data_IF_880018708949
#
_entry.id   IF_880018708949
#
_cell.length_a   1.000
_cell.length_b   1.000
_cell.length_c   1.000
_cell.angle_alpha   90.00
_cell.angle_beta   90.00
_cell.angle_gamma   90.00
#
_symmetry.space_group_name_H-M   'P 1'
#
loop_
_entity.id
_entity.type
_entity.pdbx_description
1 polymer ?
#
# COMPACT_ATOMS: atom_id res chain seq x y z
N UNK A 1 -24.96 12.89 -3.68
CA UNK A 1 -24.70 11.15 -4.22
C UNK A 1 -24.12 10.65 -2.81
N UNK A 2 -25.11 10.15 -1.52
CA UNK A 2 -24.26 9.58 -0.76
C UNK A 2 -23.60 8.11 -1.48
N UNK A 3 -22.72 7.78 -1.04
CA UNK A 3 -22.01 6.51 -1.49
C UNK A 3 -22.38 5.34 -0.30
N UNK A 4 -23.07 4.97 -0.08
CA UNK A 4 -23.62 3.69 1.28
C UNK A 4 -21.94 3.17 0.66
N UNK A 5 -21.40 1.78 1.71
CA UNK A 5 -20.35 1.09 1.61
C UNK A 5 -20.80 0.33 0.45
N UNK A 6 -19.28 -0.19 -0.41
CA UNK A 6 -19.53 -1.27 -1.17
C UNK A 6 -20.07 -0.79 -2.77
N UNK A 7 -20.73 0.30 -2.87
CA UNK A 7 -20.95 0.54 -4.00
C UNK A 7 -20.34 0.26 -5.68
N UNK A 8 -19.09 0.85 -4.89
CA UNK A 8 -18.06 1.30 -5.96
C UNK A 8 -16.85 -0.15 -6.95
N UNK A 9 -17.20 -0.52 -5.61
CA UNK A 9 -16.32 -2.21 -6.27
C UNK A 9 -16.70 -2.91 -7.20
N UNK A 10 -18.30 -3.33 -7.54
CA UNK A 10 -18.91 -3.68 -8.49
C UNK A 10 -19.13 -3.15 -9.73
N UNK A 11 -18.63 -1.91 -9.34
CA UNK A 11 -18.69 -1.17 -10.99
C UNK A 11 -17.41 -1.56 -11.95
N UNK A 12 -17.87 -2.06 -13.09
CA UNK A 12 -16.93 -1.73 -14.20
C UNK A 12 -15.83 -0.63 -13.60
N UNK A 13 -14.69 -1.19 -14.33
CA UNK A 13 -13.19 -0.41 -13.89
C UNK A 13 -13.21 0.66 -14.73
N UNK A 14 -13.85 1.46 -15.89
CA UNK A 14 -14.31 2.52 -16.37
C UNK A 14 -15.57 3.67 -16.06
N UNK A 15 -16.55 2.71 -15.48
CA UNK A 15 -17.18 3.65 -14.78
C UNK A 15 -16.45 3.58 -13.10
N UNK A 16 -15.58 2.85 -12.55
CA UNK A 16 -14.70 3.03 -11.38
C UNK A 16 -14.34 4.32 -11.45
N UNK A 17 -12.93 4.52 -12.56
CA UNK A 17 -12.07 5.22 -13.09
C UNK A 17 -12.49 6.61 -13.47
N UNK A 18 -14.30 6.68 -14.00
CA UNK A 18 -15.19 8.13 -14.12
C UNK A 18 -15.07 8.66 -13.09
N UNK A 19 -16.08 7.88 -12.78
CA UNK A 19 -16.24 8.10 -10.76
C UNK A 19 -15.47 8.71 -10.34
N UNK A 20 -13.70 8.60 -9.78
CA UNK A 20 -13.01 8.99 -9.60
C UNK A 20 -12.53 10.07 -10.00
N UNK A 21 -12.30 10.59 -11.08
CA UNK A 21 -12.48 11.60 -11.84
C UNK A 21 -12.86 12.72 -11.47
N UNK A 22 -14.65 12.26 -11.62
CA UNK A 22 -15.44 13.18 -11.58
C UNK A 22 -15.23 13.75 -10.12
N UNK A 23 -15.21 12.92 -9.12
CA UNK A 23 -15.15 13.43 -7.92
C UNK A 23 -13.78 13.90 -7.25
N UNK A 24 -13.14 14.24 -7.58
CA UNK A 24 -12.13 14.55 -7.39
C UNK A 24 -11.65 16.30 -8.34
N UNK A 25 -12.28 16.37 -9.39
CA UNK A 25 -12.53 17.22 -10.30
C UNK A 25 -13.71 17.90 -9.28
N UNK A 26 -14.59 17.68 -9.08
CA UNK A 26 -15.95 18.17 -7.76
C UNK A 26 -15.25 18.49 -6.67
N UNK A 27 -14.27 18.12 -6.04
CA UNK A 27 -13.80 18.52 -5.05
C UNK A 27 -14.38 17.61 -3.81
N UNK A 28 -14.85 16.53 -4.07
CA UNK A 28 -15.58 15.80 -3.55
C UNK A 28 -14.70 14.75 -2.72
N UNK A 29 -15.12 14.92 -1.16
CA UNK A 29 -14.07 14.05 -0.58
C UNK A 29 -14.42 12.63 -0.37
N UNK A 30 -14.37 11.53 -1.25
CA UNK A 30 -14.97 10.16 -0.79
C UNK A 30 -13.78 9.53 -0.27
N UNK A 31 -12.90 10.25 0.66
CA UNK A 31 -12.62 9.59 1.52
C UNK A 31 -12.73 10.19 3.19
N UNK A 32 -13.56 10.63 3.39
CA UNK A 32 -14.33 11.07 4.55
C UNK A 32 -15.74 10.13 4.95
N UNK A 33 -15.85 9.29 4.10
CA UNK A 33 -16.65 8.22 4.52
C UNK A 33 -16.00 7.21 5.69
N UNK A 34 -16.53 7.22 6.41
CA UNK A 34 -16.12 6.78 7.72
C UNK A 34 -16.03 5.55 8.52
N UNK A 35 -15.88 4.60 7.25
CA UNK A 35 -16.58 2.97 7.24
C UNK A 35 -15.51 2.12 6.04
N UNK A 36 -15.03 2.56 5.12
CA UNK A 36 -13.63 2.10 4.40
C UNK A 36 -12.75 2.45 3.77
N UNK A 37 -11.43 2.41 4.10
CA UNK A 37 -10.10 2.75 3.64
C UNK A 37 -10.02 2.00 2.29
N UNK A 38 -10.77 2.43 0.86
CA UNK A 38 -11.13 2.05 -0.47
C UNK A 38 -9.28 1.39 -0.47
N UNK A 39 -8.50 2.04 -0.87
CA UNK A 39 -6.87 1.38 -0.69
C UNK A 39 -6.56 -0.32 -0.42
N UNK A 40 -7.02 -0.16 0.86
CA UNK A 40 -6.47 -1.34 1.96
C UNK A 40 -7.39 -2.52 2.03
N UNK A 41 -8.63 -2.07 1.17
CA UNK A 41 -10.12 -2.54 0.78
C UNK A 41 -10.16 -3.49 -0.18
N UNK A 42 -9.79 -2.51 -0.91
CA UNK A 42 -8.97 -3.12 -2.65
C UNK A 42 -7.79 -4.16 -2.18
N UNK A 43 -6.96 -3.75 -1.99
CA UNK A 43 -5.98 -4.82 -1.55
C UNK A 43 -6.30 -6.04 -0.66
N UNK A 44 -7.06 -5.89 0.18
CA UNK A 44 -7.88 -7.32 0.75
C UNK A 44 -8.40 -7.84 -0.25
N UNK A 45 -9.54 -7.61 -1.12
CA UNK A 45 -10.09 -8.52 -2.16
C UNK A 45 -9.69 -8.58 -3.53
N UNK A 46 -8.53 -8.62 -3.34
CA UNK A 46 -7.33 -8.77 -4.53
C UNK A 46 -7.64 -8.11 -5.47
N UNK A 47 -8.52 -6.81 -5.92
CA UNK A 47 -8.95 -5.83 -6.56
C UNK A 47 -7.50 -4.92 -6.68
N UNK A 48 -6.68 -5.22 -7.64
CA UNK A 48 -4.79 -4.94 -7.77
C UNK A 48 -5.30 -3.36 -8.51
N UNK A 49 -6.08 -3.42 -9.86
CA UNK A 49 -6.59 -2.47 -10.63
C UNK A 49 -6.98 -1.28 -10.30
N UNK A 50 -8.24 -1.59 -9.06
CA UNK A 50 -8.96 -0.36 -8.53
C UNK A 50 -7.64 0.24 -7.24
N UNK A 51 -6.35 -0.42 -6.82
CA UNK A 51 -5.67 -0.25 -5.99
C UNK A 51 -4.85 0.87 -6.49
N UNK A 52 -4.22 0.38 -7.61
CA UNK A 52 -3.70 1.52 -8.69
C UNK A 52 -4.48 2.79 -8.86
N UNK A 53 -5.68 2.89 -9.63
CA UNK A 53 -6.29 3.63 -9.84
C UNK A 53 -6.36 4.93 -8.71
N UNK A 54 -6.96 4.52 -7.47
CA UNK A 54 -7.30 5.01 -6.53
C UNK A 54 -5.99 5.57 -5.73
N UNK A 55 -4.54 5.09 -5.58
CA UNK A 55 -3.44 5.75 -5.64
C UNK A 55 -2.79 7.01 -6.71
N UNK A 56 -4.15 6.89 -7.36
CA UNK A 56 -3.47 8.84 -8.38
C UNK A 56 -4.47 9.31 -8.14
N UNK A 57 -5.30 8.99 -6.63
CA UNK A 57 -5.93 10.22 -6.21
C UNK A 57 -5.72 10.47 -4.76
N UNK A 58 -5.32 9.35 -4.31
CA UNK A 58 -4.97 9.51 -2.72
C UNK A 58 -3.40 9.60 -2.20
N UNK A 59 -3.10 10.63 -1.57
CA UNK A 59 -1.48 10.12 -1.18
C UNK A 59 -0.69 9.28 -0.96
N UNK A 60 -1.98 8.30 0.18
CA UNK A 60 -1.23 6.97 0.55
C UNK A 60 -2.70 6.32 1.55
N UNK A 61 -3.01 4.89 1.86
CA UNK A 61 -3.24 4.32 2.40
C UNK A 61 -3.90 4.30 3.93
N UNK A 62 -4.33 4.74 4.92
CA UNK A 62 -4.67 4.70 6.13
C UNK A 62 -4.97 3.46 6.94
N UNK A 63 -4.23 3.40 8.14
CA UNK A 63 -4.64 1.91 8.83
C UNK A 63 -6.13 2.15 9.14
N UNK A 64 -6.41 0.83 8.95
CA UNK A 64 -8.14 0.49 9.57
C UNK A 64 -8.34 -0.88 10.16
N UNK A 65 -8.58 -0.55 11.68
CA UNK A 65 -8.84 -1.93 12.38
C UNK A 65 -9.56 -2.70 11.94
N UNK A 66 -10.98 -2.76 11.63
CA UNK A 66 -11.71 -3.55 11.08
C UNK A 66 -10.69 -4.24 9.81
N UNK A 67 -10.27 -3.76 8.96
CA UNK A 67 -9.31 -4.91 7.94
C UNK A 67 -8.04 -5.51 8.98
N UNK A 68 -7.61 -4.77 9.61
CA UNK A 68 -6.63 -5.64 10.32
C UNK A 68 -7.36 -7.05 10.97
N UNK A 69 -8.20 -6.69 11.43
CA UNK A 69 -9.18 -8.01 11.94
C UNK A 69 -9.26 -8.98 11.65
N UNK A 70 -9.64 -8.43 10.26
CA UNK A 70 -10.43 -9.29 9.34
C UNK A 70 -8.63 -10.24 8.40
N UNK A 71 -7.78 -9.15 8.33
CA UNK A 71 -6.76 -10.06 7.48
C UNK A 71 -5.86 -10.63 8.52
N UNK A 72 -6.02 -10.65 10.13
CA UNK A 72 -5.41 -11.13 10.69
C UNK A 72 -6.02 -12.97 11.04
N UNK A 73 -6.97 -12.91 10.77
CA UNK A 73 -8.36 -14.22 10.63
C UNK A 73 -8.27 -14.33 9.44
N UNK A 74 -7.88 -14.01 8.32
CA UNK A 74 -7.93 -14.70 7.05
C UNK A 74 -6.34 -15.12 6.69
N UNK A 75 -5.25 -14.80 7.52
CA UNK A 75 -3.86 -15.47 7.63
C UNK A 75 -3.84 -15.99 8.81
N UNK A 76 -4.45 -15.94 9.80
CA UNK A 76 -4.20 -16.73 11.00
C UNK A 76 -4.74 -18.53 10.94
N UNK A 77 -5.82 -18.19 9.73
CA UNK A 77 -5.97 -19.65 9.10
C UNK A 77 -5.61 -20.33 8.58
N UNK A 78 -4.36 -19.68 7.51
CA UNK A 78 -2.98 -20.49 7.30
C UNK A 78 -2.14 -21.41 8.36
N UNK A 79 -2.01 -20.61 9.25
CA UNK A 79 -1.18 -21.27 10.42
C UNK A 79 0.16 -21.02 10.69
N UNK A 80 0.47 -19.83 9.69
CA UNK A 80 1.51 -19.13 9.74
C UNK A 80 2.34 -18.11 10.71
N UNK A 81 1.42 -17.73 11.68
CA UNK A 81 1.78 -16.66 12.72
C UNK A 81 1.52 -16.81 13.74
N UNK A 82 2.51 -16.02 14.58
CA UNK A 82 2.70 -16.45 16.28
C UNK A 82 1.16 -16.15 16.82
N UNK A 83 0.28 -16.56 17.10
CA UNK A 83 -1.09 -16.22 17.92
C UNK A 83 -1.08 -16.01 18.93
N UNK A 84 -1.67 -14.92 19.94
CA UNK A 84 -1.95 -15.10 21.59
C UNK A 84 -1.07 -14.35 21.71
N UNK A 85 -0.42 -14.19 22.81
CA UNK A 85 1.12 -13.29 23.66
C UNK A 85 2.02 -13.81 22.78
N UNK A 86 2.56 -14.60 22.07
CA UNK A 86 3.57 -14.77 21.56
C UNK A 86 3.37 -13.87 20.18
N UNK A 87 2.00 -13.18 19.66
CA UNK A 87 2.27 -11.91 18.63
C UNK A 87 2.73 -10.91 19.21
N UNK A 88 4.13 -10.77 18.26
CA UNK A 88 4.75 -9.43 18.26
C UNK A 88 4.00 -7.69 18.63
N UNK A 89 2.62 -7.83 18.38
CA UNK A 89 1.67 -6.21 19.01
C UNK A 89 1.76 -6.52 19.68
N UNK A 90 1.12 -8.09 20.58
CA UNK A 90 0.65 -8.10 21.78
C UNK A 90 1.49 -7.81 22.90
N UNK A 91 2.88 -8.41 22.21
CA UNK A 91 4.73 -8.22 23.05
C UNK A 91 4.75 -6.73 23.19
N UNK A 92 4.50 -5.66 22.29
CA UNK A 92 4.98 -4.32 22.07
C UNK A 92 6.09 -3.91 21.18
N UNK A 93 6.58 -5.33 20.59
CA UNK A 93 7.50 -5.13 19.38
C UNK A 93 7.69 -4.56 18.32
N UNK A 94 5.94 -4.65 18.11
CA UNK A 94 5.79 -3.79 16.34
C UNK A 94 4.35 -3.18 16.76
N UNK A 95 3.87 -1.88 16.24
CA UNK A 95 2.61 -1.27 16.04
C UNK A 95 1.38 -2.47 15.66
N UNK A 96 0.16 -1.95 15.36
CA UNK A 96 -0.66 -2.70 15.16
C UNK A 96 -0.80 -2.57 13.55
N UNK A 97 -0.04 -1.04 13.63
CA UNK A 97 0.01 -0.34 11.80
C UNK A 97 0.84 -1.53 11.02
N UNK A 98 2.06 -1.63 11.94
CA UNK A 98 3.21 -1.90 11.05
C UNK A 98 3.13 -3.46 11.05
N UNK A 99 2.43 -4.05 12.16
CA UNK A 99 1.75 -5.64 11.58
C UNK A 99 1.20 -5.74 10.37
N UNK A 100 0.14 -4.93 10.25
CA UNK A 100 -1.02 -4.65 9.30
C UNK A 100 0.04 -4.77 7.65
N UNK A 101 0.91 -3.49 7.53
CA UNK A 101 1.83 -3.59 6.25
C UNK A 101 2.25 -5.21 6.24
N UNK A 102 2.81 -5.91 7.08
CA UNK A 102 3.11 -7.42 7.33
C UNK A 102 2.55 -8.29 6.69
N UNK A 103 1.24 -7.88 7.20
CA UNK A 103 0.25 -9.11 6.96
C UNK A 103 -0.45 -8.91 5.15
N UNK A 104 -0.21 -7.53 5.16
CA UNK A 104 -0.71 -7.65 3.76
C UNK A 104 0.10 -7.66 2.44
N UNK A 105 1.71 -8.05 2.86
CA UNK A 105 2.29 -8.20 1.60
C UNK A 105 2.15 -10.24 1.65
N UNK A 106 2.32 -10.71 3.13
CA UNK A 106 1.86 -11.89 3.21
C UNK A 106 0.66 -12.48 2.04
N UNK A 107 -0.68 -11.80 2.43
CA UNK A 107 -1.94 -12.13 2.10
C UNK A 107 -1.52 -12.21 0.47
N UNK A 108 -0.81 -11.19 -0.23
CA UNK A 108 -0.83 -11.31 -1.78
C UNK A 108 -0.05 -12.24 -2.00
N UNK A 109 1.26 -11.90 -1.18
CA UNK A 109 2.45 -13.09 -1.66
C UNK A 109 2.20 -14.40 -1.46
N UNK A 110 0.96 -14.94 -1.00
CA UNK A 110 0.53 -16.58 -0.46
C UNK A 110 -1.00 -16.33 -1.63
N UNK A 111 -1.09 -15.33 -2.57
CA UNK A 111 -2.77 -15.80 -3.05
C UNK A 111 -2.25 -15.32 -4.18
N UNK A 112 -1.73 -14.35 -4.53
CA UNK A 112 -1.50 -13.07 -6.09
C UNK A 112 -0.22 -12.70 -5.71
N UNK A 113 0.48 -12.99 -5.99
CA UNK A 113 1.66 -12.22 -6.07
C UNK A 113 1.83 -11.84 -7.34
N UNK A 114 1.81 -12.21 -8.23
CA UNK A 114 2.01 -11.46 -9.89
C UNK A 114 0.64 -10.54 -9.97
N UNK A 115 -0.29 -10.69 -9.39
CA UNK A 115 -1.37 -9.54 -9.93
C UNK A 115 -1.41 -8.51 -8.64
N UNK A 116 -0.70 -8.85 -7.51
CA UNK A 116 -0.51 -7.64 -6.78
C UNK A 116 0.68 -6.78 -6.35
N UNK A 117 1.69 -7.66 -6.98
CA UNK A 117 3.31 -6.78 -7.13
C UNK A 117 3.27 -5.53 -7.40
N UNK A 118 2.69 -4.82 -8.61
CA UNK A 118 2.44 -2.99 -8.91
C UNK A 118 1.64 -2.31 -8.23
N UNK A 119 0.12 -3.42 -7.76
CA UNK A 119 -0.21 -2.04 -6.70
C UNK A 119 0.32 -2.09 -5.16
N UNK A 120 1.23 -3.23 -5.09
CA UNK A 120 1.70 -3.01 -3.47
C UNK A 120 3.15 -2.33 -3.83
N UNK A 121 4.00 -1.96 -4.98
CA UNK A 121 5.02 -1.02 -5.15
C UNK A 121 4.07 0.38 -5.25
N UNK A 122 3.24 0.45 -5.76
CA UNK A 122 2.57 1.81 -5.47
C UNK A 122 1.95 2.19 -4.28
N UNK A 123 1.84 1.46 -3.39
CA UNK A 123 1.54 1.73 -2.04
C UNK A 123 2.91 2.11 -1.30
N UNK A 124 3.92 1.30 -1.13
CA UNK A 124 5.15 0.74 -0.67
C UNK A 124 5.67 2.47 -0.47
N UNK A 125 5.05 3.07 -2.11
CA UNK A 125 6.17 4.41 -2.91
C UNK A 125 5.19 5.70 -2.00
N UNK A 126 4.13 4.96 -1.73
CA UNK A 126 2.81 5.96 -1.11
C UNK A 126 3.13 6.58 0.29
N UNK A 127 3.64 5.28 0.86
CA UNK A 127 4.13 5.18 2.91
C UNK A 127 5.27 6.24 3.34
N UNK A 128 5.14 6.62 4.41
CA UNK A 128 6.33 6.89 4.73
C UNK A 128 7.13 5.92 5.72
N UNK A 129 6.48 4.67 6.17
CA UNK A 129 6.95 3.42 7.00
C UNK A 129 8.54 3.15 5.78
N UNK A 130 9.29 3.31 7.02
CA UNK A 130 10.54 2.43 6.45
C UNK A 130 10.91 0.29 5.79
N UNK A 131 11.61 0.40 5.87
CA UNK A 131 11.16 -1.30 5.16
C UNK A 131 11.33 -2.17 6.29
N UNK A 132 10.57 -3.02 5.84
CA UNK A 132 10.52 -4.03 6.58
C UNK A 132 11.91 -5.12 6.54
N UNK A 133 12.18 -5.10 8.23
CA UNK A 133 13.41 -5.96 8.09
C UNK A 133 13.17 -7.74 8.58
N UNK A 134 14.34 -7.89 8.23
CA UNK A 134 14.04 -9.65 8.35
C UNK A 134 13.80 -9.80 9.93
N UNK A 135 14.37 -9.11 11.03
CA UNK A 135 14.12 -9.51 12.31
C UNK A 135 12.73 -8.92 12.37
N UNK A 136 12.05 -8.51 12.06
CA UNK A 136 10.70 -8.16 11.79
C UNK A 136 9.67 -9.40 11.22
N UNK A 137 9.83 -9.58 10.40
CA UNK A 137 9.22 -10.90 9.75
C UNK A 137 9.80 -11.87 10.54
N UNK A 138 10.71 -12.51 11.52
CA UNK A 138 10.93 -13.38 12.41
C UNK A 138 10.37 -13.14 13.09
N UNK A 139 10.12 -11.96 14.24
CA UNK A 139 9.15 -11.83 14.52
C UNK A 139 7.68 -11.95 15.02
N UNK A 140 7.35 -12.25 13.47
CA UNK A 140 5.63 -12.24 12.98
C UNK A 140 5.25 -13.90 12.81
N UNK A 141 6.46 -14.01 11.93
CA UNK A 141 6.22 -15.75 11.71
C UNK A 141 6.56 -16.68 12.79
N UNK A 142 5.81 -17.88 13.21
CA UNK A 142 6.37 -19.26 13.88
C UNK A 142 7.27 -19.71 13.54
N UNK A 143 8.32 -20.28 14.70
CA UNK A 143 9.37 -20.80 14.31
C UNK A 143 9.39 -22.31 13.31
N UNK A 144 7.77 -22.92 13.34
CA UNK A 144 7.49 -23.92 12.35
C UNK A 144 8.40 -23.83 10.80
N UNK A 145 8.46 -22.63 10.39
CA UNK A 145 8.57 -21.94 9.21
C UNK A 145 9.77 -22.42 8.87
N UNK A 146 10.28 -23.15 7.34
CA UNK A 146 11.81 -23.09 6.47
C UNK A 146 12.55 -22.08 6.13
N UNK A 147 13.32 -21.44 6.67
CA UNK A 147 14.03 -20.44 6.15
C UNK A 147 13.86 -20.07 5.12
N UNK A 148 13.64 -21.03 3.48
CA UNK A 148 13.70 -20.69 2.72
C UNK A 148 12.29 -19.85 2.37
N UNK A 149 11.36 -20.06 3.31
CA UNK A 149 10.16 -19.21 3.23
C UNK A 149 9.98 -18.02 3.05
N UNK A 150 10.97 -17.52 4.54
CA UNK A 150 11.38 -16.48 5.15
C UNK A 150 12.27 -15.63 3.93
N UNK A 151 12.91 -16.59 3.28
CA UNK A 151 13.86 -15.73 2.17
C UNK A 151 13.16 -15.28 0.84
N UNK A 152 11.66 -16.40 0.68
CA UNK A 152 11.04 -16.12 -0.67
C UNK A 152 10.17 -14.90 0.08
N UNK A 153 9.82 -14.39 0.91
CA UNK A 153 9.46 -13.36 1.26
C UNK A 153 10.02 -12.21 1.06
N UNK A 154 11.48 -12.59 1.64
CA UNK A 154 11.85 -11.02 1.78
C UNK A 154 12.70 -10.96 0.25
N UNK A 155 12.45 -11.83 -0.40
CA UNK A 155 12.54 -11.66 -2.55
C UNK A 155 11.47 -11.40 -2.34
N UNK A 156 10.05 -11.42 -2.49
CA UNK A 156 9.34 -10.71 -2.87
C UNK A 156 9.18 -9.03 -2.49
N UNK A 157 9.66 -8.59 -1.20
CA UNK A 157 9.43 -7.50 -0.50
C UNK A 157 10.46 -6.39 -1.35
N UNK A 158 11.67 -7.07 -1.72
CA UNK A 158 12.74 -6.74 -2.74
C UNK A 158 11.92 -6.36 -3.82
N UNK A 159 10.95 -6.88 -4.37
CA UNK A 159 10.09 -6.80 -5.74
C UNK A 159 9.43 -5.36 -5.31
N UNK A 160 8.47 -5.70 -4.02
CA UNK A 160 7.95 -4.89 -3.82
C UNK A 160 8.31 -3.13 -3.97
N UNK A 161 10.06 -3.35 -3.28
CA UNK A 161 10.57 -2.15 -2.83
C UNK A 161 11.47 -1.51 -3.95
N UNK A 162 11.92 -2.34 -5.39
CA UNK A 162 12.96 -2.15 -6.28
C UNK A 162 13.71 -2.43 -5.83
N UNK A 163 14.92 -2.85 -6.98
CA UNK A 163 16.17 -2.49 -7.35
C UNK A 163 16.76 -1.57 -6.98
N UNK A 164 16.28 -0.14 -7.09
CA UNK A 164 17.15 1.36 -6.54
C UNK A 164 16.78 1.19 -5.55
N UNK A 165 16.28 0.35 -4.32
CA UNK A 165 16.04 0.69 -2.72
C UNK A 165 17.13 -0.37 -2.37
N UNK A 166 18.13 -1.57 -2.64
CA UNK A 166 18.65 -2.44 -2.22
C UNK A 166 19.67 -1.59 -1.04
N UNK A 167 19.97 -0.49 -1.89
CA UNK A 167 21.26 0.23 -1.08
C UNK A 167 20.18 1.22 -0.19
N UNK A 168 19.21 1.36 -0.04
CA UNK A 168 18.21 2.31 0.64
C UNK A 168 17.95 1.39 1.78
N UNK A 169 17.57 0.25 1.65
CA UNK A 169 17.72 -0.43 2.69
C UNK A 169 17.93 -1.18 4.01
N UNK A 170 19.52 -1.10 3.48
CA UNK A 170 20.49 -0.55 4.86
C UNK A 170 20.53 0.32 5.29
N UNK A 171 19.80 1.62 5.49
CA UNK A 171 19.60 3.03 5.60
C UNK A 171 18.24 2.67 6.42
N UNK A 172 18.10 3.12 7.85
CA UNK A 172 16.80 3.15 8.87
C UNK A 172 17.14 4.80 9.27
N UNK A 173 16.27 5.82 9.20
CA UNK A 173 15.02 5.70 8.08
C UNK A 173 15.67 6.09 6.61
N UNK A 174 14.51 6.04 5.89
CA UNK A 174 14.21 6.18 4.68
C UNK A 174 14.97 7.39 3.73
N UNK A 175 15.89 7.80 2.77
CA UNK A 175 16.61 8.47 2.39
C UNK A 175 15.00 9.82 2.42
N UNK A 176 15.73 11.00 2.11
CA UNK A 176 15.36 12.73 2.41
C UNK A 176 14.30 12.23 0.98
N UNK A 177 14.49 12.06 -0.50
CA UNK A 177 14.52 11.79 -1.57
C UNK A 177 13.02 11.37 -1.42
N UNK A 178 13.09 10.53 -0.44
CA UNK A 178 11.68 9.36 -0.66
C UNK A 178 10.48 10.13 0.41
N UNK A 179 11.22 10.89 1.86
CA UNK A 179 10.41 11.73 2.02
C UNK A 179 9.84 13.07 1.33
N UNK A 180 10.05 13.59 0.48
CA UNK A 180 9.80 14.51 -0.32
C UNK A 180 9.18 13.95 -0.93
N UNK A 181 9.31 13.11 -1.57
CA UNK A 181 7.80 12.13 -2.76
C UNK A 181 6.57 12.21 -2.02
N UNK A 182 6.44 11.85 -0.95
CA UNK A 182 5.18 11.77 0.45
C UNK A 182 4.94 13.09 0.39
N UNK A 183 5.78 13.72 0.97
CA UNK A 183 5.51 15.25 0.98
C UNK A 183 4.26 16.36 0.12
N UNK A 184 5.32 15.86 -1.42
CA UNK A 184 5.15 16.45 -2.43
C UNK A 184 3.22 15.83 -2.90
N UNK A 185 3.15 14.19 -2.51
CA UNK A 185 2.58 13.85 -2.96
C UNK A 185 0.73 13.82 -2.07
N UNK A 186 1.20 14.37 -0.43
CA UNK A 186 0.18 14.75 0.23
C UNK A 186 -0.70 16.29 -0.35
N UNK A 187 0.47 16.80 -0.99
CA UNK A 187 0.23 18.49 -1.03
C UNK A 187 -1.03 18.44 -2.35
N UNK A 188 -0.10 17.43 -3.22
CA UNK A 188 -0.94 17.95 -4.28
C UNK A 188 -2.49 16.66 -4.49
N UNK A 189 -2.27 15.32 -3.09
CA UNK A 189 -3.79 14.92 -2.62
C UNK A 189 -4.65 16.06 -1.86
N UNK A 190 -3.94 16.56 -1.30
CA UNK A 190 -5.12 18.03 -0.50
C UNK A 190 -5.41 19.08 -1.24
N UNK A 191 -4.76 19.18 -2.68
CA UNK A 191 -5.64 19.98 -3.06
C UNK A 191 -6.00 19.25 -4.67
N UNK A 192 -6.32 18.12 -4.56
CA UNK A 192 -6.92 17.27 -5.48
C UNK A 192 -6.46 17.70 -7.10
N UNK A 193 -5.34 17.95 -6.78
CA UNK A 193 -4.22 17.97 -7.84
C UNK A 193 -3.29 16.53 -8.37
N UNK A 194 -3.51 15.55 -7.71
CA UNK A 194 -2.61 14.22 -7.58
C UNK A 194 -2.52 13.49 -8.58
N UNK A 195 -3.76 13.40 -9.61
CA UNK A 195 -3.48 12.62 -10.76
C UNK A 195 -3.35 13.65 -12.03
N UNK A 196 -3.12 14.89 -11.70
CA UNK A 196 -3.06 16.28 -12.72
C UNK A 196 -1.73 16.83 -12.84
N UNK A 197 -1.35 17.45 -11.64
CA UNK A 197 -0.84 18.76 -11.18
C UNK A 197 0.79 18.30 -11.01
N UNK A 198 1.07 17.40 -11.51
CA UNK A 198 2.75 16.84 -11.07
C UNK A 198 3.40 17.35 -12.58
N UNK A 199 2.20 17.20 -13.98
CA UNK A 199 2.69 17.39 -15.29
C UNK A 199 2.85 19.33 -15.34
N UNK A 200 2.19 20.12 -14.27
CA UNK A 200 2.30 21.15 -13.85
C UNK A 200 2.96 21.80 -12.84
N UNK A 201 4.06 20.84 -12.52
CA UNK A 201 4.78 21.23 -11.61
C UNK A 201 6.65 21.65 -12.62
N UNK A 202 6.49 21.55 -13.76
CA UNK A 202 7.64 21.78 -14.46
C UNK A 202 8.85 21.26 -14.04
N UNK A 203 9.00 20.19 -12.94
CA UNK A 203 10.05 19.51 -12.85
C UNK A 203 11.08 18.64 -14.17
N UNK A 204 11.73 18.77 -13.75
CA UNK A 204 12.89 17.64 -14.81
C UNK A 204 12.78 16.58 -14.64
N UNK A 205 12.77 15.66 -15.60
CA UNK A 205 12.03 14.14 -16.00
C UNK A 205 12.63 13.24 -15.03
N UNK A 206 13.45 13.30 -14.56
CA UNK A 206 14.25 12.74 -13.64
C UNK A 206 13.70 12.85 -12.27
N UNK A 207 12.99 14.04 -12.10
CA UNK A 207 12.39 14.25 -10.85
C UNK A 207 10.71 13.71 -10.81
N UNK A 208 10.07 13.96 -12.09
CA UNK A 208 8.62 13.49 -12.51
C UNK A 208 9.09 11.97 -12.22
N UNK A 209 9.39 11.43 -12.67
CA UNK A 209 9.54 9.65 -12.84
C UNK A 209 10.09 9.58 -11.77
N UNK A 210 10.88 10.07 -10.93
CA UNK A 210 11.21 9.70 -9.16
C UNK A 210 10.06 9.83 -8.48
N UNK A 211 8.81 10.98 -8.50
CA UNK A 211 7.59 11.19 -7.98
C UNK A 211 6.53 9.83 -7.88
N UNK A 212 6.98 8.82 -9.23
CA UNK A 212 6.39 7.84 -8.91
C UNK A 212 4.85 7.95 -9.74
N UNK A 213 4.90 8.69 -10.28
CA UNK A 213 3.80 9.66 -11.29
C UNK A 213 3.88 10.25 -12.82
N UNK A 214 4.55 8.88 -13.55
CA UNK A 214 4.40 8.51 -14.77
C UNK A 214 2.96 7.92 -15.02
N UNK A 215 2.23 9.19 -15.34
CA UNK A 215 1.07 9.29 -16.11
C UNK A 215 1.23 8.66 -17.63
N UNK A 216 2.71 8.66 -18.37
CA UNK A 216 2.91 8.99 -19.22
C UNK A 216 4.03 7.89 -19.59
N UNK A 217 3.01 6.44 -19.76
CA UNK A 217 3.69 4.73 -20.58
C UNK A 217 2.67 4.60 -20.31
N UNK A 218 2.16 4.79 -21.12
CA UNK A 218 0.33 3.92 -21.65
C UNK A 218 0.10 5.53 -23.11
N UNK A 219 0.76 4.87 -24.23
CA UNK A 219 -0.19 5.07 -25.42
C UNK A 219 1.24 3.95 -25.85
#
# INVERSE_FOLDING_TARGET
MKFTDGHLFPLSMDVFEFVLYKTNQGKYNLWTLPQCEMINASIYFRLFKRTEALLQYRDGARFCNKLYDNLKRSVGRVGLFKRGPECPVEKRLITKERHFLILQIFDVFCRNPFGGLKALQMLWRSIPDPFITMDELTSVFTKQQNTRFIEKICNFIEEITGKEVAEERRCQPRKLKHNCRILIRRALSNNFQLSTGIAELNLPLSLAVFSGLNISVFY
#
